data_IF_715874868924
#
_entry.id   IF_715874868924
#
_cell.length_a   1.000
_cell.length_b   1.000
_cell.length_c   1.000
_cell.angle_alpha   90.00
_cell.angle_beta   90.00
_cell.angle_gamma   90.00
#
_symmetry.space_group_name_H-M   'P 1'
#
loop_
_entity.id
_entity.type
_entity.pdbx_description
1 polymer ?
#
# COMPACT_ATOMS: atom_id res chain seq x y z
N UNK A 1 10.22 19.12 23.75
CA UNK A 1 8.58 18.72 23.51
C UNK A 1 8.91 17.66 22.52
N UNK A 2 8.77 16.37 23.04
CA UNK A 2 8.68 14.92 21.97
C UNK A 2 7.59 14.02 21.88
N UNK A 3 7.17 14.67 20.63
CA UNK A 3 5.51 14.03 20.44
C UNK A 3 5.89 12.38 20.33
N UNK A 4 5.36 11.51 21.15
CA UNK A 4 5.52 10.08 21.44
C UNK A 4 4.19 9.77 20.58
N UNK A 5 4.85 9.37 19.13
CA UNK A 5 4.59 8.82 18.18
C UNK A 5 3.61 7.32 19.06
N UNK A 6 2.56 7.59 19.27
CA UNK A 6 1.86 6.27 20.07
C UNK A 6 1.95 5.33 19.16
N UNK A 7 2.68 4.32 19.18
CA UNK A 7 2.63 2.85 18.33
C UNK A 7 1.62 2.34 18.96
N UNK A 8 0.58 2.23 17.98
CA UNK A 8 -0.64 1.31 19.00
C UNK A 8 -0.21 0.06 18.43
N UNK A 9 0.05 -0.49 20.21
CA UNK A 9 -0.26 -2.27 20.26
C UNK A 9 -1.18 -2.82 18.95
N UNK A 10 -0.41 -3.42 17.85
CA UNK A 10 -1.27 -3.14 16.64
C UNK A 10 -2.59 -4.41 16.65
N UNK A 11 -3.35 -3.88 17.14
CA UNK A 11 -4.91 -4.64 16.80
C UNK A 11 -5.21 -5.34 15.32
N UNK A 12 -4.86 -6.70 15.54
CA UNK A 12 -5.20 -6.72 13.97
C UNK A 12 -6.05 -6.30 13.01
N UNK A 13 -5.70 -6.41 11.92
CA UNK A 13 -6.20 -5.36 10.68
C UNK A 13 -7.59 -5.69 10.96
N UNK A 14 -8.59 -4.59 10.91
CA UNK A 14 -10.00 -4.77 10.45
C UNK A 14 -10.46 -5.79 9.24
N UNK A 15 -11.52 -6.64 9.16
CA UNK A 15 -12.01 -7.27 7.77
C UNK A 15 -12.04 -6.07 6.81
N UNK A 16 -12.44 -4.79 7.18
CA UNK A 16 -12.75 -4.34 6.27
C UNK A 16 -11.36 -3.13 5.95
N UNK A 17 -10.43 -3.08 6.87
CA UNK A 17 -8.98 -2.88 6.08
C UNK A 17 -8.55 -3.63 5.25
N UNK A 18 -8.85 -5.02 5.51
CA UNK A 18 -7.88 -6.11 4.41
C UNK A 18 -9.11 -6.28 3.42
N UNK A 19 -10.33 -5.76 3.01
CA UNK A 19 -10.54 -5.72 2.07
C UNK A 19 -10.41 -4.52 1.07
N UNK A 20 -9.85 -3.35 1.92
CA UNK A 20 -9.83 -2.56 1.14
C UNK A 20 -7.97 -2.88 0.87
N UNK A 21 -7.47 -3.06 1.30
CA UNK A 21 -6.08 -3.54 1.46
C UNK A 21 -6.03 -4.24 -0.12
N UNK A 22 -6.47 -5.15 -0.20
CA UNK A 22 -6.64 -6.17 -1.45
C UNK A 22 -7.14 -5.38 -2.42
N UNK A 23 -8.46 -4.50 -2.13
CA UNK A 23 -8.69 -3.70 -3.55
C UNK A 23 -7.40 -2.84 -4.28
N UNK A 24 -6.84 -2.17 -2.99
CA UNK A 24 -6.00 -1.24 -3.60
C UNK A 24 -4.77 -1.66 -4.29
N UNK A 25 -4.65 -3.19 -3.50
CA UNK A 25 -3.56 -3.99 -4.20
C UNK A 25 -3.63 -4.56 -5.23
N UNK A 26 -4.89 -4.70 -5.75
CA UNK A 26 -4.71 -5.35 -7.30
C UNK A 26 -5.24 -4.02 -8.09
N UNK A 27 -5.50 -2.90 -7.87
CA UNK A 27 -5.57 -1.96 -7.96
C UNK A 27 -4.57 -1.24 -9.17
N UNK A 28 -3.36 -1.23 -7.90
CA UNK A 28 -2.00 -0.98 -8.25
C UNK A 28 -1.31 -1.94 -8.97
N UNK A 29 -1.48 -2.93 -8.73
CA UNK A 29 -0.45 -4.31 -9.34
C UNK A 29 -0.84 -4.36 -11.05
N UNK A 30 -2.25 -3.83 -11.22
CA UNK A 30 -2.60 -3.50 -12.42
C UNK A 30 -2.23 -2.77 -12.82
N UNK A 31 -2.30 -1.74 -12.44
CA UNK A 31 -1.35 -0.10 -13.03
C UNK A 31 -0.49 -0.39 -13.35
N UNK A 32 0.48 -0.83 -12.26
CA UNK A 32 1.83 -0.54 -12.82
C UNK A 32 2.29 -1.70 -13.72
N UNK A 33 1.12 -2.83 -13.87
CA UNK A 33 1.60 -4.05 -14.94
C UNK A 33 1.41 -3.80 -16.39
N UNK A 34 0.58 -2.38 -16.65
CA UNK A 34 -0.26 -2.33 -17.91
C UNK A 34 0.77 -1.09 -18.18
N UNK A 35 0.66 -0.24 -17.48
CA UNK A 35 1.46 1.47 -17.59
C UNK A 35 3.31 1.10 -18.14
N UNK A 36 3.96 2.26 -19.06
CA UNK A 36 5.06 2.23 -19.26
C UNK A 36 5.85 3.25 -18.13
N UNK A 37 6.97 2.97 -17.28
CA UNK A 37 7.35 3.90 -16.35
C UNK A 37 8.13 5.07 -17.02
N UNK A 38 7.59 6.27 -17.00
CA UNK A 38 8.17 7.11 -17.86
C UNK A 38 9.72 7.71 -17.09
N UNK A 39 10.42 6.56 -16.07
CA UNK A 39 11.79 6.51 -15.73
C UNK A 39 12.70 6.05 -16.51
N UNK A 40 13.83 6.24 -17.53
CA UNK A 40 14.58 5.58 -18.21
C UNK A 40 15.23 4.24 -17.41
N UNK A 41 15.54 4.12 -16.01
CA UNK A 41 16.19 3.59 -15.74
C UNK A 41 14.94 2.67 -15.06
N UNK A 42 13.55 2.64 -15.26
CA UNK A 42 12.74 1.42 -15.00
C UNK A 42 12.08 1.06 -16.13
N UNK A 43 12.39 1.61 -17.53
CA UNK A 43 11.87 0.73 -18.87
C UNK A 43 12.15 -0.12 -18.96
N UNK A 44 11.51 -1.60 -18.71
CA UNK A 44 11.12 -2.69 -18.96
C UNK A 44 11.32 -3.66 -17.85
N UNK A 45 11.29 -2.89 -16.48
CA UNK A 45 11.74 -3.32 -15.56
C UNK A 45 9.87 -3.41 -15.12
N UNK A 46 10.23 -5.21 -14.16
CA UNK A 46 8.21 -5.36 -13.93
C UNK A 46 8.71 -4.97 -12.29
N UNK A 47 7.67 -4.30 -12.05
CA UNK A 47 7.69 -3.66 -10.58
C UNK A 47 6.28 -4.71 -9.84
N UNK A 48 6.55 -5.28 -8.76
CA UNK A 48 5.35 -5.71 -8.06
C UNK A 48 5.08 -5.38 -6.58
N UNK A 49 3.45 -5.43 -6.35
CA UNK A 49 3.14 -4.95 -4.72
C UNK A 49 3.14 -6.27 -4.45
N UNK A 50 4.20 -5.85 -3.25
CA UNK A 50 4.17 -7.15 -2.31
C UNK A 50 3.05 -7.46 -1.21
N UNK A 51 2.73 -6.29 -0.50
CA UNK A 51 1.74 -5.91 0.52
C UNK A 51 1.41 -4.29 0.27
N UNK A 52 -0.18 -4.38 1.17
CA UNK A 52 -0.54 -3.24 1.58
C UNK A 52 -1.24 -3.43 2.87
N UNK A 53 -0.66 -2.31 3.67
CA UNK A 53 -0.92 -1.96 5.07
C UNK A 53 -1.66 -0.39 4.84
N UNK A 54 -3.53 -0.58 5.58
CA UNK A 54 -4.42 -0.10 5.55
C UNK A 54 -4.31 0.67 6.89
N UNK A 55 -4.37 2.26 7.11
CA UNK A 55 -4.97 2.72 8.21
C UNK A 55 -6.07 2.34 8.86
N UNK A 56 -6.12 2.75 10.76
CA UNK A 56 -7.39 1.90 11.45
C UNK A 56 -8.51 2.49 10.61
N UNK A 57 -8.37 3.92 10.79
CA UNK A 57 -9.70 5.14 9.78
C UNK A 57 -9.45 5.28 8.36
N UNK A 58 -9.02 3.94 7.43
CA UNK A 58 -9.14 3.71 6.35
C UNK A 58 -8.34 5.16 5.52
N UNK A 59 -7.83 5.75 6.27
CA UNK A 59 -7.22 7.08 4.94
C UNK A 59 -6.12 6.80 4.60
N UNK A 60 -5.51 6.27 5.31
CA UNK A 60 -3.59 6.12 4.29
C UNK A 60 -3.63 4.68 4.27
N UNK A 61 -2.97 4.06 3.28
CA UNK A 61 -2.26 3.44 2.62
C UNK A 61 -0.84 3.06 3.06
N UNK A 62 -0.20 2.27 2.95
CA UNK A 62 1.46 1.82 3.06
C UNK A 62 1.93 0.75 2.04
N UNK A 63 1.96 0.97 0.91
CA UNK A 63 3.22 0.09 -0.25
C UNK A 63 4.12 -0.49 0.28
#
# INVERSE_FOLDING_TARGET
>A
MAGKTKRFAAKPPTQRQLRVGETIRHALSEILSRDSFFDPDLEGVSVTVSEISVSPDLSNARV
#
